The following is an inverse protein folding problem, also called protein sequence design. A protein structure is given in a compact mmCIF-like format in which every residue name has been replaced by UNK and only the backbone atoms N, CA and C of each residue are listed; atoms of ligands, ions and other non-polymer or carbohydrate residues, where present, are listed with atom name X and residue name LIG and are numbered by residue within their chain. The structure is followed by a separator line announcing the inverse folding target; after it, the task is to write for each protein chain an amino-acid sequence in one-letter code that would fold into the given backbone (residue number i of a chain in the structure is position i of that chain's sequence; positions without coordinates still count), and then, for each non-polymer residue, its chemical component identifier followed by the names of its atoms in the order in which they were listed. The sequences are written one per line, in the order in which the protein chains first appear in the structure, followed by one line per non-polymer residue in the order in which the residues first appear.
data_IF_037056378334
#
_entry.id   IF_037056378334
#
_cell.length_a   1.000
_cell.length_b   1.000
_cell.length_c   1.000
_cell.angle_alpha   90.00
_cell.angle_beta   90.00
_cell.angle_gamma   90.00
#
_symmetry.space_group_name_H-M   'P 1'
#
loop_
_entity.id
_entity.type
_entity.pdbx_description
1 polymer ?
#
# COMPACT_ATOMS: atom_id res chain seq x y z
N UNK A 1 6.02 3.36 -14.21
CA UNK A 1 5.55 4.76 -14.28
C UNK A 1 6.35 5.94 -14.25
N UNK A 2 6.01 7.37 -15.12
CA UNK A 2 6.40 8.57 -14.71
C UNK A 2 5.95 8.97 -13.89
N UNK A 3 6.39 10.00 -13.05
CA UNK A 3 5.67 10.67 -12.05
C UNK A 3 5.01 11.72 -12.85
N UNK A 4 4.76 11.84 -14.04
CA UNK A 4 4.12 12.67 -14.71
C UNK A 4 2.91 12.34 -15.42
N UNK A 5 2.33 10.94 -15.02
CA UNK A 5 1.22 10.00 -14.86
C UNK A 5 0.68 11.10 -13.58
N UNK A 6 1.02 10.40 -11.88
CA UNK A 6 0.35 10.85 -10.55
C UNK A 6 0.20 12.46 -10.73
N UNK A 7 1.19 13.40 -11.56
CA UNK A 7 0.58 14.09 -11.39
C UNK A 7 -0.48 14.69 -12.62
N UNK A 8 -0.65 14.19 -13.78
CA UNK A 8 -1.77 14.49 -14.63
C UNK A 8 -2.68 13.82 -14.01
N UNK A 9 -3.27 12.78 -13.17
CA UNK A 9 -4.39 12.23 -12.44
C UNK A 9 -5.03 13.89 -11.15
N UNK A 10 -4.05 14.20 -10.39
CA UNK A 10 -4.25 15.57 -9.64
C UNK A 10 -5.16 16.46 -10.36
N UNK A 11 -5.58 16.73 -11.61
CA UNK A 11 -5.48 17.36 -12.37
C UNK A 11 -7.26 17.37 -12.75
N UNK A 12 -7.51 16.25 -12.29
CA UNK A 12 -9.59 15.78 -12.80
C UNK A 12 -9.48 15.58 -13.71
N UNK A 13 -8.76 15.25 -15.04
CA UNK A 13 -8.94 15.13 -15.39
C UNK A 13 -10.05 14.01 -16.59
N UNK A 14 -10.01 12.86 -15.25
CA UNK A 14 -10.17 11.50 -15.47
C UNK A 14 -11.77 10.91 -16.13
N UNK A 15 -12.72 12.10 -16.33
CA UNK A 15 -14.03 12.00 -16.55
C UNK A 15 -14.74 12.39 -18.05
N UNK A 16 -13.81 13.03 -18.92
CA UNK A 16 -14.22 13.50 -20.59
C UNK A 16 -13.79 13.44 -21.66
N UNK A 17 -12.72 12.66 -21.11
CA UNK A 17 -11.76 12.74 -22.59
C UNK A 17 -11.85 11.21 -22.97
N UNK A 18 -12.51 10.89 -24.23
CA UNK A 18 -11.80 9.84 -24.91
C UNK A 18 -12.96 8.40 -24.34
N UNK A 19 -13.57 8.35 -23.43
CA UNK A 19 -14.27 7.38 -23.17
C UNK A 19 -13.43 5.97 -22.10
N UNK A 20 -12.16 6.10 -22.01
CA UNK A 20 -11.37 4.96 -21.31
C UNK A 20 -12.07 5.35 -19.88
N UNK A 21 -12.54 4.12 -19.36
CA UNK A 21 -12.59 3.67 -18.05
C UNK A 21 -11.39 3.75 -16.98
N UNK A 22 -10.49 3.40 -17.50
CA UNK A 22 -9.13 3.85 -16.49
C UNK A 22 -8.47 4.79 -17.01
N UNK A 23 -8.63 6.13 -16.15
CA UNK A 23 -7.11 6.74 -16.19
C UNK A 23 -5.60 6.84 -16.74
N UNK A 24 -5.23 5.44 -16.62
CA UNK A 24 -4.02 5.14 -16.92
C UNK A 24 -3.80 4.73 -17.98
N UNK A 25 -5.11 4.36 -19.04
CA UNK A 25 -4.95 4.41 -20.26
C UNK A 25 -4.97 5.68 -20.99
N UNK A 26 -5.70 6.34 -20.39
CA UNK A 26 -6.23 7.69 -20.81
C UNK A 26 -4.76 8.56 -21.13
N UNK A 27 -4.07 8.32 -20.03
CA UNK A 27 -2.67 9.00 -19.88
C UNK A 27 -1.53 8.49 -20.66
N UNK A 28 -1.47 7.34 -20.95
CA UNK A 28 -0.85 6.68 -22.08
C UNK A 28 -0.99 6.65 -22.90
N UNK A 29 -2.55 7.13 -23.66
CA UNK A 29 -2.80 7.25 -25.19
C UNK A 29 -2.21 8.72 -25.10
N UNK A 30 -2.45 9.74 -24.07
CA UNK A 30 -2.22 11.18 -24.09
C UNK A 30 -0.65 11.33 -24.40
N UNK A 31 -0.01 10.71 -23.99
CA UNK A 31 2.01 10.39 -23.78
C UNK A 31 1.93 9.52 -25.18
N UNK A 32 1.54 8.39 -26.07
CA UNK A 32 1.59 8.50 -27.23
C UNK A 32 1.27 9.20 -28.11
N UNK A 33 0.66 10.02 -27.91
CA UNK A 33 0.00 11.33 -29.29
C UNK A 33 0.59 12.35 -28.99
N UNK A 34 1.97 12.65 -29.67
CA UNK A 34 3.21 13.47 -29.31
C UNK A 34 2.40 14.70 -29.71
N UNK A 35 1.32 15.37 -29.96
CA UNK A 35 0.72 16.57 -30.45
C UNK A 35 0.62 17.52 -28.77
N UNK A 36 0.16 16.48 -28.11
CA UNK A 36 -0.37 16.96 -26.64
C UNK A 36 0.32 17.18 -25.13
N UNK A 37 1.63 16.89 -25.65
CA UNK A 37 3.10 16.10 -24.22
C UNK A 37 2.36 17.65 -23.57
N UNK A 38 2.70 19.00 -24.19
CA UNK A 38 2.73 20.55 -23.74
C UNK A 38 1.52 21.03 -22.73
N UNK A 39 0.05 19.97 -23.04
CA UNK A 39 -0.77 20.50 -22.72
C UNK A 39 -0.87 20.44 -21.21
N UNK A 40 -0.56 18.75 -20.72
CA UNK A 40 -0.54 18.23 -19.69
C UNK A 40 0.56 18.90 -18.43
N UNK A 41 1.81 19.13 -18.97
CA UNK A 41 2.37 19.72 -18.05
C UNK A 41 2.19 20.98 -17.64
N UNK A 42 1.80 21.77 -18.64
CA UNK A 42 0.85 23.09 -18.31
C UNK A 42 -0.19 23.14 -17.22
N UNK A 43 -0.67 22.31 -17.33
CA UNK A 43 -2.05 22.31 -16.60
C UNK A 43 -1.32 21.37 -15.02
N UNK A 44 -0.83 20.32 -14.97
CA UNK A 44 -0.01 19.97 -13.75
C UNK A 44 1.06 21.36 -13.08
N UNK A 45 1.45 22.33 -13.78
CA UNK A 45 2.38 23.50 -13.59
C UNK A 45 1.71 24.82 -12.85
N UNK A 46 0.13 24.61 -13.90
CA UNK A 46 -0.90 25.43 -12.99
C UNK A 46 -1.37 25.08 -11.62
N UNK A 47 -1.43 23.49 -11.29
CA UNK A 47 -1.88 22.76 -10.36
C UNK A 47 -1.15 23.02 -8.71
N UNK A 48 0.61 23.18 -9.24
CA UNK A 48 1.23 23.51 -8.04
C UNK A 48 0.73 24.79 -7.97
N UNK A 49 0.06 25.22 -6.91
CA UNK A 49 0.06 26.63 -6.33
C UNK A 49 1.33 26.88 -5.90
N UNK A 50 2.18 27.33 -6.65
CA UNK A 50 3.76 27.66 -6.29
C UNK A 50 4.00 29.29 -6.19
N UNK A 51 3.61 29.69 -5.55
CA UNK A 51 3.71 31.04 -4.87
C UNK A 51 4.86 31.73 -5.89
N UNK A 52 4.59 32.48 -6.84
CA UNK A 52 5.86 33.55 -7.94
C UNK A 52 7.20 33.94 -6.88
N UNK A 53 6.65 34.01 -5.52
CA UNK A 53 8.07 34.44 -4.67
C UNK A 53 7.92 34.02 -3.34
N UNK A 54 8.31 32.45 -3.44
CA UNK A 54 8.52 32.06 -1.83
C UNK A 54 9.26 32.46 -0.93
N UNK A 55 10.39 33.58 -1.73
CA UNK A 55 11.39 34.04 -0.87
C UNK A 55 11.07 35.51 -0.26
N UNK A 56 9.79 36.01 -0.09
CA UNK A 56 9.71 36.89 0.88
C UNK A 56 9.39 36.64 2.01
N UNK A 57 10.76 36.74 2.91
CA UNK A 57 11.01 37.18 4.49
C UNK A 57 10.76 35.62 5.04
N UNK A 58 11.16 34.67 4.36
CA UNK A 58 10.78 33.18 5.18
C UNK A 58 12.45 32.52 4.87
N UNK A 59 12.85 31.89 5.88
CA UNK A 59 14.13 31.52 5.76
C UNK A 59 14.07 30.02 4.94
N UNK A 60 14.31 29.50 3.66
CA UNK A 60 14.14 28.26 2.50
C UNK A 60 15.44 27.66 2.85
N UNK A 61 14.80 26.48 3.44
CA UNK A 61 15.58 25.21 3.57
C UNK A 61 15.21 24.88 1.90
N UNK A 62 16.51 24.85 1.44
CA UNK A 62 16.64 24.27 0.16
C UNK A 62 16.98 22.70 0.16
N UNK A 63 17.32 22.47 1.41
CA UNK A 63 17.10 20.64 1.54
C UNK A 63 15.74 19.92 1.89
N UNK A 64 15.09 20.75 1.53
CA UNK A 64 13.30 20.37 2.07
C UNK A 64 13.00 20.33 0.83
N UNK A 65 11.84 19.05 0.33
CA UNK A 65 11.02 18.93 -0.58
C UNK A 65 10.05 19.52 -0.32
N UNK A 66 9.28 20.36 -1.54
CA UNK A 66 7.80 20.91 -1.31
C UNK A 66 7.29 19.47 -1.15
N UNK A 67 5.92 19.56 -0.41
CA UNK A 67 5.19 18.13 -0.36
C UNK A 67 4.33 18.39 -1.86
N UNK A 68 3.91 19.70 -2.53
CA UNK A 68 3.15 19.81 -3.77
C UNK A 68 4.08 19.05 -5.16
N UNK A 69 5.37 18.40 -4.63
CA UNK A 69 5.77 17.56 -5.76
C UNK A 69 5.40 15.84 -5.92
N UNK A 70 4.87 15.85 -4.29
CA UNK A 70 4.36 14.33 -4.63
C UNK A 70 5.07 13.24 -4.96
N UNK A 71 6.31 13.42 -4.65
CA UNK A 71 7.21 12.12 -4.96
C UNK A 71 7.18 10.69 -4.82
N UNK A 72 6.50 10.55 -4.06
CA UNK A 72 5.64 9.26 -3.40
C UNK A 72 4.01 9.26 -3.19
N UNK A 73 3.54 7.89 -4.03
CA UNK A 73 2.37 7.70 -4.33
C UNK A 73 1.50 7.99 -2.89
N UNK A 74 0.39 8.42 -2.49
CA UNK A 74 -0.70 8.24 -1.51
C UNK A 74 -1.50 6.93 -1.89
N UNK A 75 -2.76 6.97 -0.76
CA UNK A 75 -3.50 5.90 -0.68
C UNK A 75 -4.35 5.43 -1.83
N UNK A 76 -4.67 7.10 -2.27
CA UNK A 76 -5.52 7.11 -3.78
C UNK A 76 -4.68 6.67 -4.82
N UNK A 77 -3.80 6.52 -5.07
CA UNK A 77 -2.87 5.90 -6.33
C UNK A 77 -3.76 4.70 -6.49
N UNK A 78 -3.73 3.87 -5.44
CA UNK A 78 -4.43 2.71 -5.39
C UNK A 78 -5.37 2.52 -6.05
N UNK A 79 -6.58 3.26 -6.06
CA UNK A 79 -7.56 2.88 -7.04
C UNK A 79 -7.71 3.06 -7.78
N UNK A 80 -6.35 3.61 -9.14
CA UNK A 80 -6.33 3.75 -10.13
C UNK A 80 -5.60 2.85 -10.87
N UNK A 81 -4.90 1.46 -9.90
CA UNK A 81 -4.49 0.21 -10.41
C UNK A 81 -4.83 -0.66 -10.65
N UNK A 82 -4.45 -1.50 -11.61
CA UNK A 82 -5.26 -3.00 -11.55
C UNK A 82 -5.80 -3.44 -10.33
N UNK A 83 -6.83 -4.67 -10.59
CA UNK A 83 -7.22 -5.38 -9.28
C UNK A 83 -6.19 -6.16 -8.64
N UNK A 84 -6.09 -5.82 -7.92
CA UNK A 84 -4.98 -7.09 -6.53
C UNK A 84 -3.49 -6.00 -6.85
N UNK A 85 -3.48 -4.75 -7.07
CA UNK A 85 -2.26 -4.48 -6.61
C UNK A 85 -2.02 -3.71 -5.44
N UNK A 86 -1.10 -3.41 -4.75
CA UNK A 86 -1.19 -3.25 -3.27
C UNK A 86 -0.01 -1.87 -3.10
N UNK A 87 0.13 -1.14 -2.14
CA UNK A 87 0.70 -0.34 -1.42
C UNK A 87 1.20 -0.78 -0.47
N UNK A 88 2.52 -0.18 -0.39
CA UNK A 88 3.35 -0.68 1.15
C UNK A 88 4.01 0.44 1.29
N UNK A 89 3.82 1.19 2.48
CA UNK A 89 4.69 2.17 2.85
C UNK A 89 4.98 1.78 4.22
N UNK A 90 6.34 1.76 4.75
CA UNK A 90 7.22 1.60 5.56
C UNK A 90 7.85 2.49 6.52
N UNK A 91 7.51 3.36 7.37
CA UNK A 91 7.85 4.54 8.31
C UNK A 91 9.27 3.44 8.85
N UNK A 92 10.56 3.23 8.97
CA UNK A 92 11.41 2.85 9.44
C UNK A 92 12.75 3.61 10.44
N UNK A 93 13.03 3.22 11.12
CA UNK A 93 14.36 3.87 11.70
C UNK A 93 15.84 3.00 11.65
N UNK A 94 16.81 4.03 11.36
CA UNK A 94 18.06 3.17 11.53
C UNK A 94 18.56 3.03 12.10
N UNK A 95 18.92 1.60 12.56
CA UNK A 95 19.47 0.74 13.18
C UNK A 95 21.40 1.11 13.66
N UNK A 96 21.78 1.51 11.91
CA UNK A 96 22.87 1.49 11.97
C UNK A 96 23.58 2.91 10.96
N UNK A 97 24.09 3.51 10.68
CA UNK A 97 23.88 4.91 9.72
C UNK A 97 24.34 4.02 8.52
N UNK A 98 23.29 4.96 7.39
CA UNK A 98 23.23 4.52 5.71
C UNK A 98 24.47 5.06 5.46
N UNK A 99 24.48 4.47 4.26
CA UNK A 99 26.18 4.55 3.64
C UNK A 99 25.43 4.91 1.85
N UNK A 100 25.68 5.85 1.17
CA UNK A 100 26.09 5.63 -0.11
C UNK A 100 26.52 6.37 -1.44
N UNK A 101 26.97 6.21 -2.25
CA UNK A 101 27.66 6.80 -3.60
C UNK A 101 27.28 7.57 -4.01
N UNK A 102 27.68 9.35 -3.82
CA UNK A 102 26.66 9.64 -4.52
C UNK A 102 27.80 9.99 -6.02
N UNK A 103 27.18 10.63 -7.69
CA UNK A 103 28.69 10.20 -8.39
C UNK A 103 28.70 11.78 -8.93
N UNK A 104 28.36 12.43 -8.05
CA UNK A 104 29.03 14.29 -8.47
C UNK A 104 30.45 14.01 -8.60
N UNK A 105 30.98 14.51 -9.26
CA UNK A 105 32.37 14.68 -10.29
C UNK A 105 33.05 15.44 -8.79
N UNK A 106 32.65 16.96 -8.63
CA UNK A 106 33.10 17.81 -7.52
C UNK A 106 32.16 18.19 -6.43
N UNK A 107 32.37 17.17 -5.06
CA UNK A 107 32.44 17.44 -4.14
C UNK A 107 33.63 17.74 -2.77
N UNK A 108 33.61 18.17 -1.63
CA UNK A 108 34.29 18.97 -0.75
C UNK A 108 34.78 17.74 -0.30
N UNK A 109 34.42 16.63 0.06
CA UNK A 109 34.60 15.10 0.21
C UNK A 109 34.70 13.72 -0.54
N UNK A 110 35.49 13.45 -0.23
CA UNK A 110 35.90 11.92 -1.70
C UNK A 110 34.36 10.98 -1.67
N UNK A 111 34.04 10.57 -0.57
CA UNK A 111 32.60 9.98 0.04
C UNK A 111 31.56 10.50 0.50
N UNK A 112 31.16 11.26 -0.79
CA UNK A 112 29.53 11.91 -0.67
C UNK A 112 28.54 10.83 -0.56
N UNK A 113 27.29 11.40 0.03
CA UNK A 113 26.34 11.14 0.53
C UNK A 113 25.28 10.74 -0.84
N UNK A 114 24.25 10.21 -1.35
CA UNK A 114 23.94 10.27 -2.13
C UNK A 114 22.56 11.58 -2.24
N UNK A 115 22.32 12.61 -3.12
CA UNK A 115 21.20 13.46 -2.97
C UNK A 115 20.71 13.72 -4.28
N UNK A 116 19.19 13.85 -4.08
CA UNK A 116 18.31 14.40 -4.79
C UNK A 116 19.06 15.49 -5.95
N UNK A 117 18.74 15.71 -6.61
CA UNK A 117 19.86 16.74 -8.02
C UNK A 117 19.44 18.19 -7.59
N UNK A 118 18.39 18.63 -7.73
CA UNK A 118 18.04 19.75 -7.17
C UNK A 118 17.75 20.31 -6.33
N UNK A 119 17.39 19.64 -4.85
CA UNK A 119 17.32 19.91 -3.35
C UNK A 119 18.53 19.77 -2.71
N UNK A 120 19.72 18.59 -3.61
CA UNK A 120 20.43 18.27 -2.54
C UNK A 120 19.84 17.58 -1.40
N UNK A 121 18.66 17.22 -0.84
CA UNK A 121 18.30 16.29 0.29
C UNK A 121 18.65 14.90 -0.33
N UNK A 122 19.60 14.35 0.86
CA UNK A 122 19.84 13.21 1.07
C UNK A 122 18.86 12.26 0.72
N UNK A 123 19.20 11.43 0.11
CA UNK A 123 18.03 10.20 -0.61
C UNK A 123 19.27 8.60 -0.69
N UNK A 124 17.64 8.02 -0.45
CA UNK A 124 18.15 6.30 -0.85
C UNK A 124 17.13 6.52 -2.24
N UNK A 125 17.90 5.73 -3.55
CA UNK A 125 17.22 6.44 -4.57
C UNK A 125 16.35 4.95 -4.81
N UNK A 126 15.12 4.94 -6.08
CA UNK A 126 13.86 3.46 -5.97
C UNK A 126 15.21 2.79 -7.14
N UNK A 127 16.08 3.01 -7.79
CA UNK A 127 17.13 1.86 -8.55
C UNK A 127 18.16 0.99 -6.78
N UNK A 128 18.45 1.73 -6.05
CA UNK A 128 18.98 1.50 -4.97
C UNK A 128 18.07 0.68 -4.16
N UNK A 129 16.96 0.77 -3.68
CA UNK A 129 15.86 0.47 -2.87
C UNK A 129 15.65 -1.68 -3.78
N UNK A 130 15.26 -0.95 -5.21
CA UNK A 130 15.20 -2.27 -6.22
C UNK A 130 16.22 -3.32 -6.19
N UNK A 131 17.89 -2.48 -5.88
CA UNK A 131 19.14 -3.64 -6.00
C UNK A 131 19.22 -4.49 -4.42
N UNK A 132 19.00 -3.70 -3.68
CA UNK A 132 18.79 -3.76 -1.81
C UNK A 132 17.88 -5.24 -2.09
N UNK A 133 16.51 -5.02 -2.31
CA UNK A 133 15.48 -5.72 -1.94
C UNK A 133 15.79 -7.15 -2.53
N UNK A 134 16.40 -6.77 -4.13
CA UNK A 134 16.50 -7.86 -5.12
C UNK A 134 17.69 -9.13 -4.42
N UNK A 135 18.92 -8.08 -4.25
CA UNK A 135 20.01 -8.97 -3.47
C UNK A 135 19.65 -9.96 -2.34
N UNK A 136 18.69 -9.24 -1.00
CA UNK A 136 18.36 -9.66 -0.21
C UNK A 136 17.75 -11.01 -0.55
N UNK A 137 16.57 -10.89 -1.17
CA UNK A 137 15.72 -12.16 -2.04
C UNK A 137 16.65 -13.30 -2.48
N UNK A 138 16.96 -12.85 -3.17
CA UNK A 138 18.60 -13.57 -3.99
C UNK A 138 19.66 -14.62 -2.75
N UNK A 139 19.52 -14.15 -1.69
CA UNK A 139 20.91 -14.49 -0.75
C UNK A 139 19.80 -15.37 0.18
N UNK A 140 18.31 -14.93 0.48
CA UNK A 140 17.66 -15.90 1.13
C UNK A 140 17.33 -17.44 0.34
N UNK A 141 17.27 -16.84 -1.23
CA UNK A 141 17.19 -18.17 -2.10
C UNK A 141 18.18 -19.21 -2.09
N UNK A 142 19.47 -18.39 -1.77
CA UNK A 142 20.73 -19.28 -2.36
C UNK A 142 21.03 -20.18 -0.66
N UNK A 143 20.67 -19.13 0.50
CA UNK A 143 20.93 -20.08 1.32
C UNK A 143 20.02 -20.94 1.85
N UNK A 144 18.73 -21.14 1.31
CA UNK A 144 17.60 -21.91 1.53
C UNK A 144 18.50 -22.69 0.49
N UNK A 145 18.65 -22.95 -0.87
CA UNK A 145 19.12 -24.01 -1.42
C UNK A 145 20.25 -24.72 -0.70
N UNK A 146 20.92 -23.64 -0.24
CA UNK A 146 22.75 -24.52 0.18
C UNK A 146 22.06 -25.18 1.55
N UNK A 147 21.71 -24.76 2.45
CA UNK A 147 21.19 -25.25 3.98
C UNK A 147 20.68 -27.05 3.80
N UNK A 148 19.59 -26.87 2.34
CA UNK A 148 19.68 -28.47 2.53
C UNK A 148 20.64 -29.61 1.74
N UNK A 149 20.59 -30.46 2.48
CA UNK A 149 20.98 -32.04 2.21
C UNK A 149 21.29 -32.44 0.99
N UNK A 150 21.72 -33.03 0.60
CA UNK A 150 22.39 -33.68 -0.98
C UNK A 150 20.72 -34.73 -0.95
N UNK A 151 20.20 -35.25 -0.50
CA UNK A 151 19.32 -36.31 -0.50
C UNK A 151 17.95 -35.43 -0.71
N UNK A 152 17.98 -34.04 0.28
CA UNK A 152 16.71 -33.45 -0.09
C UNK A 152 16.94 -32.38 -1.38
N UNK A 153 18.20 -32.18 -1.95
CA UNK A 153 18.22 -31.73 -2.91
C UNK A 153 17.74 -32.08 -4.49
N UNK A 154 17.91 -33.83 -4.20
CA UNK A 154 17.33 -34.79 -4.51
C UNK A 154 15.81 -35.07 -5.02
N UNK A 155 14.99 -33.99 -3.73
CA UNK A 155 13.68 -34.30 -4.13
C UNK A 155 13.00 -33.25 -5.09
N UNK A 156 12.02 -33.73 -5.70
CA UNK A 156 11.19 -33.36 -6.76
C UNK A 156 10.39 -31.67 -6.40
N UNK A 157 10.10 -31.99 -5.40
CA UNK A 157 9.99 -30.97 -4.42
C UNK A 157 10.64 -29.63 -4.28
N UNK A 158 11.83 -29.84 -4.01
CA UNK A 158 12.66 -28.69 -3.55
C UNK A 158 12.90 -28.07 -4.84
N UNK A 159 13.43 -29.03 -6.02
CA UNK A 159 13.78 -28.76 -7.26
C UNK A 159 12.87 -27.74 -8.10
N UNK A 160 11.26 -28.45 -7.65
CA UNK A 160 10.41 -27.32 -8.04
C UNK A 160 10.51 -26.25 -7.11
N UNK A 161 10.54 -25.81 -6.02
CA UNK A 161 10.67 -24.88 -5.67
C UNK A 161 11.51 -23.75 -5.53
N UNK A 162 12.84 -24.04 -5.96
CA UNK A 162 13.92 -23.41 -6.46
C UNK A 162 13.66 -22.68 -7.48
N UNK A 163 13.38 -23.24 -8.84
CA UNK A 163 12.78 -23.06 -10.12
C UNK A 163 12.09 -21.84 -9.77
N UNK A 164 10.64 -22.24 -9.16
CA UNK A 164 9.89 -21.68 -8.67
C UNK A 164 9.90 -20.21 -8.07
N UNK A 165 10.60 -20.13 -7.19
CA UNK A 165 11.28 -18.74 -6.77
C UNK A 165 12.46 -18.02 -7.64
N UNK A 166 12.78 -18.45 -7.79
CA UNK A 166 13.91 -17.49 -8.83
C UNK A 166 13.17 -17.15 -10.45
N UNK A 167 11.65 -17.82 -11.15
CA UNK A 167 11.11 -17.70 -11.56
C UNK A 167 10.29 -16.03 -10.98
N UNK A 168 10.37 -16.30 -9.77
CA UNK A 168 9.15 -14.97 -9.11
C UNK A 168 9.95 -14.01 -8.80
N UNK A 169 11.07 -14.16 -8.48
CA UNK A 169 12.18 -13.15 -8.52
C UNK A 169 12.48 -12.35 -10.04
N UNK A 170 12.27 -13.09 -11.17
CA UNK A 170 12.33 -12.30 -12.49
C UNK A 170 10.69 -11.89 -13.10
N UNK A 171 9.51 -11.87 -12.13
CA UNK A 171 8.47 -11.78 -11.93
C UNK A 171 8.36 -10.39 -11.70
N UNK A 172 8.49 -10.88 -10.46
CA UNK A 172 8.94 -8.98 -9.28
C UNK A 172 9.86 -7.74 -9.57
N UNK A 173 10.88 -8.28 -10.22
CA UNK A 173 12.28 -7.49 -10.16
C UNK A 173 12.18 -6.93 -12.05
N UNK A 174 11.67 -8.07 -12.87
CA UNK A 174 12.11 -7.88 -14.44
C UNK A 174 13.32 -8.10 -14.80
N UNK A 175 13.68 -8.41 -16.14
CA UNK A 175 15.01 -7.85 -16.96
C UNK A 175 15.56 -6.61 -17.25
N UNK A 176 16.37 -6.18 -16.60
CA UNK A 176 16.63 -4.87 -17.04
C UNK A 176 17.66 -5.11 -18.04
N UNK A 177 18.48 -6.08 -18.37
CA UNK A 177 19.85 -6.51 -19.74
C UNK A 177 19.53 -7.54 -20.14
N UNK A 178 18.19 -8.14 -20.43
CA UNK A 178 18.17 -9.34 -20.96
C UNK A 178 18.71 -10.75 -20.03
N UNK A 179 18.36 -11.76 -20.53
CA UNK A 179 18.95 -13.16 -19.46
C UNK A 179 20.45 -13.27 -19.37
N UNK A 180 21.46 -12.60 -19.81
CA UNK A 180 22.93 -13.12 -19.03
C UNK A 180 23.30 -11.98 -18.01
N UNK A 181 21.96 -11.99 -16.71
CA UNK A 181 22.77 -11.10 -15.94
C UNK A 181 23.93 -12.33 -14.85
N UNK A 182 24.79 -11.09 -13.75
CA UNK A 182 25.39 -11.72 -13.19
C UNK A 182 24.72 -12.87 -12.20
N UNK A 183 23.45 -12.43 -11.65
CA UNK A 183 22.16 -12.90 -10.31
C UNK A 183 22.31 -14.57 -11.35
N UNK A 184 21.59 -14.31 -12.78
CA UNK A 184 21.72 -15.56 -13.07
C UNK A 184 22.49 -16.76 -13.32
N UNK A 185 23.52 -15.95 -13.40
CA UNK A 185 24.77 -16.90 -13.91
C UNK A 185 25.56 -18.00 -12.45
N UNK A 186 25.25 -16.91 -11.26
CA UNK A 186 25.27 -17.43 -9.85
C UNK A 186 24.33 -18.38 -9.36
N UNK A 187 23.09 -18.21 -9.82
CA UNK A 187 21.79 -19.21 -9.76
C UNK A 187 22.16 -20.27 -10.54
N UNK A 188 22.53 -20.11 -11.70
CA UNK A 188 22.36 -21.69 -12.92
C UNK A 188 23.90 -22.07 -12.32
N UNK A 189 24.97 -21.92 -11.47
CA UNK A 189 26.01 -22.62 -11.18
C UNK A 189 25.77 -23.40 -9.63
N UNK A 190 24.90 -22.67 -8.65
CA UNK A 190 24.49 -22.89 -7.74
C UNK A 190 23.09 -24.10 -7.73
N UNK A 191 22.04 -23.89 -8.54
CA UNK A 191 21.11 -24.98 -8.71
C UNK A 191 21.41 -26.36 -9.75
N UNK A 192 22.82 -26.11 -10.20
CA UNK A 192 22.99 -27.02 -11.67
C UNK A 192 22.18 -27.36 -12.91
N UNK A 193 23.14 -27.57 -13.57
CA UNK A 193 22.61 -27.55 -15.03
C UNK A 193 20.66 -28.41 -15.24
N UNK A 194 20.30 -29.39 -14.88
CA UNK A 194 19.08 -29.75 -14.37
C UNK A 194 17.90 -28.07 -14.14
N UNK A 195 18.03 -27.55 -13.63
CA UNK A 195 17.54 -26.53 -12.42
C UNK A 195 17.88 -25.69 -13.68
N UNK A 196 18.57 -25.31 -13.96
CA UNK A 196 19.12 -23.98 -15.24
C UNK A 196 17.93 -24.49 -16.40
N UNK A 197 18.00 -25.49 -16.90
CA UNK A 197 17.26 -26.02 -18.05
C UNK A 197 15.77 -25.66 -17.92
N UNK A 198 15.34 -25.86 -16.44
CA UNK A 198 14.51 -26.14 -16.42
C UNK A 198 13.45 -24.64 -16.32
N UNK A 199 14.04 -23.84 -15.71
CA UNK A 199 14.55 -22.81 -15.30
C UNK A 199 13.98 -21.51 -17.07
N UNK A 200 15.23 -22.08 -17.94
CA UNK A 200 15.00 -21.41 -19.12
C UNK A 200 14.43 -22.00 -19.95
N UNK A 201 13.65 -23.33 -19.88
CA UNK A 201 12.39 -24.09 -20.63
C UNK A 201 11.04 -23.08 -19.60
N UNK A 202 11.06 -22.87 -18.35
CA UNK A 202 10.00 -21.67 -18.10
C UNK A 202 9.84 -20.14 -18.08
N UNK A 203 10.94 -19.91 -18.61
CA UNK A 203 11.30 -18.18 -18.79
C UNK A 203 10.62 -17.97 -20.30
N UNK A 204 11.28 -19.05 -21.26
CA UNK A 204 10.71 -18.83 -22.10
C UNK A 204 9.12 -18.56 -22.77
N UNK A 205 7.95 -19.13 -21.61
CA UNK A 205 6.72 -18.86 -22.29
C UNK A 205 6.88 -17.50 -21.38
N UNK A 206 7.15 -16.30 -20.80
CA UNK A 206 6.93 -15.55 -20.31
C UNK A 206 7.86 -14.12 -20.44
N UNK A 207 8.74 -14.34 -21.90
CA UNK A 207 9.50 -13.62 -22.67
C UNK A 207 8.60 -12.70 -23.20
N UNK A 208 8.72 -11.37 -23.66
CA UNK A 208 8.22 -11.27 -25.18
C UNK A 208 9.54 -11.25 -26.28
N UNK A 209 9.02 -10.67 -27.29
CA UNK A 209 9.74 -10.75 -28.78
C UNK A 209 11.30 -10.07 -28.68
N UNK A 210 11.56 -9.36 -27.73
CA UNK A 210 12.48 -8.34 -27.57
C UNK A 210 13.28 -9.06 -26.52
N UNK A 211 13.42 -10.43 -25.58
CA UNK A 211 13.58 -10.94 -24.47
C UNK A 211 13.35 -10.30 -23.19
N UNK A 212 12.86 -8.93 -23.31
CA UNK A 212 12.39 -8.10 -22.47
C UNK A 212 11.70 -8.57 -21.36
N UNK A 213 11.51 -8.59 -20.06
CA UNK A 213 10.56 -8.81 -18.93
C UNK A 213 9.79 -7.45 -18.11
N UNK A 214 9.06 -6.88 -18.00
CA UNK A 214 9.01 -6.22 -17.06
C UNK A 214 8.71 -7.06 -15.67
N UNK A 215 8.97 -5.94 -14.26
CA UNK A 215 9.03 -6.36 -13.10
C UNK A 215 8.07 -5.72 -12.91
N UNK A 216 6.98 -6.40 -11.86
CA UNK A 216 5.66 -5.78 -11.17
C UNK A 216 5.79 -5.06 -10.09
N UNK A 217 7.37 -4.96 -9.35
CA UNK A 217 7.73 -4.11 -8.45
C UNK A 217 8.01 -2.13 -8.66
N UNK A 218 7.51 -1.42 -8.15
CA UNK A 218 7.46 0.31 -8.25
C UNK A 218 8.42 0.81 -7.29
N UNK A 219 9.49 0.89 -7.28
CA UNK A 219 10.18 1.42 -5.93
C UNK A 219 10.12 3.21 -6.00
N UNK A 220 10.14 3.37 -4.73
CA UNK A 220 9.98 5.03 -4.90
C UNK A 220 11.04 5.90 -4.15
N UNK A 221 12.02 6.60 -4.19
CA UNK A 221 13.30 7.52 -3.64
C UNK A 221 12.70 7.46 -2.14
N UNK A 222 13.61 7.35 -1.04
CA UNK A 222 13.25 7.77 0.21
C UNK A 222 14.37 8.48 0.77
N UNK A 223 13.58 9.52 1.24
CA UNK A 223 14.06 11.15 1.67
C UNK A 223 14.88 11.27 3.15
N UNK A 224 15.89 11.57 3.39
CA UNK A 224 16.50 11.83 4.65
C UNK A 224 16.14 13.49 5.05
N UNK A 225 16.53 13.80 6.87
CA UNK A 225 16.45 15.20 7.22
C UNK A 225 17.56 15.22 7.61
N UNK A 226 18.74 14.03 7.58
CA UNK A 226 19.30 13.97 8.93
C UNK A 226 20.77 14.15 7.81
N UNK A 227 21.84 14.56 8.16
CA UNK A 227 23.59 13.94 7.32
C UNK A 227 24.53 13.74 8.56
N UNK A 228 25.34 12.83 8.60
CA UNK A 228 26.29 13.11 9.52
C UNK A 228 27.67 12.31 8.96
N UNK A 229 28.75 12.51 9.81
CA UNK A 229 29.97 11.67 9.62
C UNK A 229 30.42 10.81 10.04
N UNK A 230 30.75 9.33 9.20
CA UNK A 230 31.15 8.16 9.45
C UNK A 230 32.92 8.43 9.32
N UNK A 231 33.87 7.84 10.25
CA UNK A 231 34.79 7.63 10.06
C UNK A 231 35.34 6.22 10.08
N UNK A 232 35.91 5.54 9.13
CA UNK A 232 36.63 4.34 8.80
C UNK A 232 38.30 4.09 8.92
N UNK A 233 38.55 4.02 9.81
CA UNK A 233 40.25 3.69 9.83
C UNK A 233 40.83 2.11 9.38
N UNK A 234 41.01 2.20 8.29
CA UNK A 234 41.72 0.88 8.07
C UNK A 234 42.90 0.60 8.39
N UNK A 235 43.30 -0.96 9.70
CA UNK A 235 44.07 -0.64 9.72
C UNK A 235 44.75 -2.13 8.94
N UNK A 236 46.46 -2.36 8.92
CA UNK A 236 47.47 -3.39 8.10
C UNK A 236 47.05 -4.35 9.46
N UNK A 237 46.86 -5.79 8.72
CA UNK A 237 46.79 -6.93 9.61
C UNK A 237 48.24 -7.56 10.21
N UNK A 238 49.07 -6.50 9.83
CA UNK A 238 50.59 -7.00 9.45
C UNK A 238 50.71 -6.45 10.80
N UNK A 239 50.85 -5.39 10.89
CA UNK A 239 51.93 -4.11 11.90
C UNK A 239 50.50 -3.29 13.10
N UNK A 240 49.15 -3.46 12.75
CA UNK A 240 48.37 -3.71 13.83
C UNK A 240 48.03 -1.78 13.54
N UNK A 241 49.02 -1.12 12.82
CA UNK A 241 48.89 0.49 13.08
C UNK A 241 47.79 0.70 11.52
N UNK A 242 47.22 1.66 11.59
CA UNK A 242 46.43 2.66 10.87
C UNK A 242 47.09 2.52 9.50
N UNK A 243 46.40 2.42 8.40
CA UNK A 243 46.99 2.06 7.05
C UNK A 243 47.55 3.87 6.56
N UNK A 244 48.18 3.31 5.63
CA UNK A 244 49.12 4.81 5.49
C UNK A 244 48.29 5.51 4.37
N UNK A 245 47.05 5.41 4.14
CA UNK A 245 45.84 6.40 3.64
C UNK A 245 45.24 7.25 4.86
N UNK A 246 45.76 6.88 5.94
CA UNK A 246 44.57 7.38 7.19
C UNK A 246 43.21 7.17 7.01
N UNK A 247 42.56 7.67 8.32
CA UNK A 247 41.13 7.81 8.06
C UNK A 247 40.49 8.49 7.15
N UNK A 248 39.43 7.29 6.74
CA UNK A 248 38.47 7.67 5.92
C UNK A 248 37.26 8.17 6.25
N UNK A 249 37.13 9.40 5.70
CA UNK A 249 35.92 10.14 6.21
C UNK A 249 34.38 9.97 4.52
N UNK A 250 33.22 9.59 5.68
CA UNK A 250 32.58 9.15 4.94
C UNK A 250 31.11 10.11 5.23
N UNK A 251 29.76 10.52 4.35
CA UNK A 251 29.14 11.46 4.72
C UNK A 251 28.17 10.17 4.51
N UNK A 252 27.11 9.92 5.52
CA UNK A 252 25.93 9.04 6.45
C UNK A 252 24.65 9.59 6.03
N UNK A 253 23.34 9.18 6.35
CA UNK A 253 22.46 9.34 6.86
C UNK A 253 23.10 8.50 8.31
N UNK A 254 23.08 9.34 9.70
CA UNK A 254 22.91 8.84 10.89
C UNK A 254 22.36 7.96 11.43
N UNK A 255 22.92 6.86 12.71
CA UNK A 255 21.76 6.38 13.38
C UNK A 255 20.47 7.25 13.81
N UNK A 256 19.62 6.23 13.91
CA UNK A 256 18.23 6.87 13.98
C UNK A 256 17.89 7.68 13.58
N UNK A 257 18.28 8.08 12.75
CA UNK A 257 17.14 8.75 11.74
C UNK A 257 16.19 8.00 10.88
N UNK A 258 15.31 8.85 10.28
CA UNK A 258 13.66 8.16 9.93
C UNK A 258 13.76 8.52 8.23
N UNK A 259 12.98 7.29 8.25
CA UNK A 259 12.43 7.51 6.12
C UNK A 259 11.70 6.72 6.27
N UNK A 260 10.72 6.68 4.82
CA UNK A 260 9.47 5.59 4.85
C UNK A 260 10.52 4.77 3.26
N UNK A 261 10.14 3.63 3.31
CA UNK A 261 10.30 2.92 2.39
C UNK A 261 8.92 2.56 1.84
N UNK A 262 9.18 2.81 0.06
CA UNK A 262 7.44 3.03 -0.47
C UNK A 262 7.66 2.22 -1.50
N UNK A 263 6.58 1.05 -1.65
CA UNK A 263 7.11 -0.37 -2.74
C UNK A 263 5.47 -0.26 -3.07
N UNK A 264 5.13 0.02 -4.54
CA UNK A 264 3.91 -0.33 -5.39
C UNK A 264 4.17 -1.76 -6.03
N UNK A 265 3.16 -2.37 -5.86
CA UNK A 265 3.48 -3.80 -6.81
C UNK A 265 1.73 -3.71 -7.72
N UNK A 266 1.95 -4.06 -9.26
CA UNK A 266 1.29 -4.14 -9.66
C UNK A 266 1.32 -5.75 -10.63
N UNK A 267 -0.02 -6.03 -10.55
CA UNK A 267 -0.22 -7.17 -11.37
C UNK A 267 0.01 -7.28 -13.08
N UNK A 268 0.37 -8.41 -13.86
CA UNK A 268 0.00 -8.11 -15.14
C UNK A 268 -0.50 -9.39 -15.63
N UNK A 269 -1.53 -9.12 -16.40
CA UNK A 269 -2.07 -10.71 -16.87
C UNK A 269 -3.62 -10.59 -16.64
N UNK A 270 -4.79 -11.41 -16.82
CA UNK A 270 -6.14 -11.92 -16.48
C UNK A 270 -5.89 -11.48 -14.69
N UNK A 271 -6.61 -11.21 -14.33
CA UNK A 271 -7.16 -10.88 -13.07
C UNK A 271 -7.77 -11.89 -12.68
N UNK A 272 -7.61 -13.15 -12.88
CA UNK A 272 -8.51 -14.21 -12.58
C UNK A 272 -7.90 -15.04 -10.99
N UNK A 273 -8.42 -16.38 -10.95
CA UNK A 273 -7.99 -16.93 -9.58
C UNK A 273 -6.36 -17.32 -9.63
N UNK A 274 -5.85 -18.06 -10.48
CA UNK A 274 -4.47 -17.85 -10.62
C UNK A 274 -3.94 -16.92 -10.52
N UNK A 275 -3.98 -15.58 -11.08
CA UNK A 275 -3.16 -14.51 -10.85
C UNK A 275 -3.55 -14.17 -9.05
N UNK A 276 -4.70 -14.17 -8.48
CA UNK A 276 -5.30 -14.12 -6.82
C UNK A 276 -3.87 -15.06 -6.41
N UNK A 277 -3.62 -16.41 -6.85
CA UNK A 277 -2.60 -17.23 -6.00
C UNK A 277 -1.41 -17.03 -6.28
N UNK A 278 -1.19 -16.25 -7.00
CA UNK A 278 0.41 -15.49 -7.71
C UNK A 278 0.83 -14.46 -6.80
N UNK A 279 -0.44 -13.58 -6.71
CA UNK A 279 -0.15 -12.12 -5.97
C UNK A 279 -0.22 -12.49 -4.26
N UNK A 280 -1.09 -13.62 -3.77
CA UNK A 280 -0.73 -14.22 -2.76
C UNK A 280 0.61 -14.66 -2.31
N UNK A 281 1.30 -15.92 -3.34
CA UNK A 281 2.41 -15.88 -2.80
C UNK A 281 3.71 -14.65 -3.10
N UNK A 282 3.27 -13.67 -4.18
CA UNK A 282 4.56 -12.60 -4.39
C UNK A 282 4.58 -12.01 -2.92
N UNK A 283 3.49 -11.73 -2.75
CA UNK A 283 3.43 -10.84 -0.99
C UNK A 283 3.74 -11.50 -0.08
N UNK A 284 3.49 -12.92 0.41
CA UNK A 284 4.15 -13.37 1.21
C UNK A 284 5.64 -13.64 0.81
N UNK A 285 6.11 -13.47 0.11
CA UNK A 285 7.76 -13.71 -0.48
C UNK A 285 8.57 -11.98 -0.23
N UNK A 286 7.48 -10.82 -0.61
CA UNK A 286 8.15 -9.51 -0.56
C UNK A 286 8.19 -9.94 0.93
N UNK A 287 6.81 -9.69 1.92
CA UNK A 287 7.13 -9.44 3.24
C UNK A 287 8.09 -10.04 3.78
N UNK A 288 8.55 -11.18 3.65
CA UNK A 288 9.82 -12.29 4.10
C UNK A 288 11.11 -11.26 3.79
N UNK A 289 11.49 -11.05 2.16
CA UNK A 289 12.57 -10.56 1.67
C UNK A 289 12.68 -9.19 1.93
N UNK A 290 11.72 -8.30 2.14
CA UNK A 290 11.35 -6.67 2.76
C UNK A 290 12.08 -6.77 4.51
N UNK A 291 11.45 -7.98 5.24
CA UNK A 291 11.74 -7.73 6.82
C UNK A 291 13.57 -8.29 6.39
N UNK A 292 14.31 -9.07 5.86
CA UNK A 292 15.70 -9.65 5.54
C UNK A 292 16.37 -8.11 4.87
N UNK A 293 15.98 -7.78 4.01
CA UNK A 293 16.33 -6.59 3.53
C UNK A 293 16.59 -5.48 4.52
N UNK A 294 15.53 -4.86 5.39
CA UNK A 294 15.77 -4.04 6.50
C UNK A 294 16.39 -4.55 7.81
N UNK A 295 16.53 -5.46 7.94
CA UNK A 295 17.02 -6.01 9.23
C UNK A 295 18.20 -6.93 9.58
N UNK A 296 18.49 -7.48 8.40
CA UNK A 296 19.43 -8.17 7.84
C UNK A 296 20.72 -8.41 7.02
N UNK A 297 20.45 -7.53 5.91
CA UNK A 297 21.29 -7.57 4.94
C UNK A 297 21.45 -6.22 4.95
N UNK A 298 20.89 -4.92 5.04
CA UNK A 298 20.90 -4.06 5.09
C UNK A 298 20.54 -3.34 3.74
N UNK A 299 20.68 -2.22 3.67
CA UNK A 299 20.56 -1.40 2.38
C UNK A 299 22.15 -0.18 2.02
N UNK A 300 21.88 0.50 0.53
CA UNK A 300 22.95 1.12 0.47
C UNK A 300 24.36 0.48 0.43
N UNK A 301 25.78 1.16 0.80
CA UNK A 301 26.89 0.94 0.70
C UNK A 301 27.29 0.42 1.97
N UNK A 302 28.20 -1.06 2.24
CA UNK A 302 29.39 -1.50 3.31
C UNK A 302 28.35 -1.67 4.17
N UNK A 303 26.90 -2.64 3.01
CA UNK A 303 26.15 -3.72 3.90
C UNK A 303 27.33 -4.87 4.69
N UNK A 304 28.09 -5.44 4.35
CA UNK A 304 28.40 -6.38 4.80
C UNK A 304 29.52 -6.09 6.19
N UNK A 305 29.47 -4.88 6.77
CA UNK A 305 29.95 -3.99 7.67
C UNK A 305 28.96 -4.05 9.34
N UNK A 306 27.74 -4.23 8.40
CA UNK A 306 26.57 -3.81 8.94
C UNK A 306 25.44 -2.25 8.79
N UNK A 307 25.73 -1.42 7.74
CA UNK A 307 25.81 -0.57 7.21
C UNK A 307 24.08 -0.89 6.86
N UNK A 308 23.24 0.48 6.97
CA UNK A 308 21.83 0.42 6.34
C UNK A 308 21.13 -0.12 7.03
N UNK A 309 21.24 -0.77 8.18
CA UNK A 309 19.94 -1.83 8.65
C UNK A 309 19.14 -0.90 9.58
N UNK A 310 17.62 -1.17 9.62
CA UNK A 310 16.97 -0.66 10.47
C UNK A 310 16.41 -1.31 11.45
N UNK A 311 15.91 -0.72 12.02
CA UNK A 311 15.08 -1.35 13.41
C UNK A 311 13.87 -2.35 13.03
N UNK A 312 13.40 -3.17 13.93
CA UNK A 312 12.66 -4.48 13.75
C UNK A 312 10.95 -3.78 13.96
N UNK A 313 11.01 -2.94 15.23
CA UNK A 313 9.96 -1.83 15.61
C UNK A 313 9.98 -0.64 14.75
N UNK A 314 9.16 -0.45 13.83
CA UNK A 314 8.57 1.09 12.89
C UNK A 314 8.48 2.23 13.51
N UNK A 315 8.95 3.03 13.40
CA UNK A 315 8.53 4.26 13.65
C UNK A 315 7.09 5.33 13.22
N UNK A 316 6.34 4.76 13.58
CA UNK A 316 4.95 4.96 13.86
C UNK A 316 4.54 3.29 12.77
N UNK A 317 3.36 4.01 11.97
CA UNK A 317 1.97 2.86 11.50
C UNK A 317 2.93 2.57 10.13
N UNK A 318 3.24 1.39 9.65
CA UNK A 318 3.00 0.53 8.02
C UNK A 318 2.15 0.37 7.83
N UNK A 319 1.58 0.84 6.82
CA UNK A 319 0.26 0.78 6.21
C UNK A 319 0.37 -0.33 4.71
N UNK A 320 -0.32 -0.94 4.46
CA UNK A 320 -0.51 -2.41 3.39
C UNK A 320 -2.07 -1.77 2.97
N UNK A 321 -1.88 -1.35 2.05
CA UNK A 321 -3.19 -1.11 1.34
C UNK A 321 -3.24 -2.34 -0.02
N UNK A 322 -4.52 -2.99 -0.61
CA UNK A 322 -4.63 -3.67 -1.39
C UNK A 322 -6.09 -3.28 -2.00
N UNK A 323 -6.03 -2.84 -3.36
CA UNK A 323 -7.12 -3.29 -4.16
C UNK A 323 -7.57 -4.76 -4.39
N UNK A 324 -8.72 -4.40 -3.37
CA UNK A 324 -9.35 -5.87 -3.76
C UNK A 324 -10.67 -5.54 -3.11
N UNK A 325 -12.28 -5.44 -3.40
CA UNK A 325 -13.63 -5.46 -2.56
C UNK A 325 -13.02 -6.55 -1.65
N UNK A 326 -13.32 -6.58 -0.83
CA UNK A 326 -13.74 -7.87 0.24
C UNK A 326 -14.79 -8.71 0.03
N UNK A 327 -15.08 -10.30 -0.03
CA UNK A 327 -16.73 -10.20 -0.56
C UNK A 327 -16.69 -10.19 1.25
N UNK A 328 -17.64 -8.97 1.78
CA UNK A 328 -18.13 -9.10 3.32
C UNK A 328 -19.02 -10.36 2.94
N UNK A 329 -18.87 -11.34 3.45
CA UNK A 329 -19.70 -12.81 3.89
C UNK A 329 -20.74 -11.49 4.43
N UNK A 330 -21.31 -11.30 4.16
CA UNK A 330 -22.83 -11.17 4.65
C UNK A 330 -23.03 -12.58 5.37
N UNK A 331 -22.89 -12.17 6.66
CA UNK A 331 -23.05 -13.01 8.04
C UNK A 331 -24.81 -13.51 7.27
N UNK A 332 -25.04 -14.72 6.74
CA UNK A 332 -26.11 -15.75 6.61
C UNK A 332 -26.50 -15.64 8.26
N UNK A 333 -27.08 -14.62 8.66
CA UNK A 333 -28.05 -14.60 9.75
C UNK A 333 -28.68 -15.85 9.69
N UNK A 334 -28.74 -16.96 9.97
CA UNK A 334 -29.55 -18.46 10.16
C UNK A 334 -30.06 -17.59 11.19
N UNK A 335 -32.00 -17.65 10.85
CA UNK A 335 -32.50 -17.04 11.32
C UNK A 335 -32.59 -17.21 12.99
N UNK A 336 -32.73 -16.00 13.69
CA UNK A 336 -32.77 -16.27 15.10
C UNK A 336 -33.52 -15.00 15.22
N UNK A 337 -35.17 -14.48 15.22
CA UNK A 337 -35.80 -13.23 15.73
C UNK A 337 -35.81 -13.03 17.29
N UNK A 338 -34.74 -12.29 16.91
CA UNK A 338 -34.54 -11.71 18.56
C UNK A 338 -34.50 -10.60 18.91
N UNK A 339 -35.48 -9.33 19.40
CA UNK A 339 -35.77 -7.99 19.53
C UNK A 339 -34.47 -7.56 19.52
N UNK A 340 -33.84 -6.22 19.18
CA UNK A 340 -32.72 -5.54 19.12
C UNK A 340 -32.92 -4.83 20.74
N UNK A 341 -31.45 -5.03 21.55
CA UNK A 341 -31.38 -4.68 22.49
C UNK A 341 -31.46 -3.00 23.00
N UNK A 342 -32.47 -2.50 23.67
CA UNK A 342 -32.76 -1.03 24.04
C UNK A 342 -33.62 0.28 23.62
N UNK A 343 -34.56 -0.58 22.79
CA UNK A 343 -36.00 0.41 22.44
C UNK A 343 -36.92 0.17 23.36
N UNK A 344 -37.77 1.48 24.11
CA UNK A 344 -38.77 1.08 24.71
C UNK A 344 -39.95 0.23 24.39
N UNK A 345 -40.74 -0.48 24.66
CA UNK A 345 -42.01 -1.08 23.88
C UNK A 345 -42.77 -0.10 23.24
N UNK A 346 -42.98 1.01 23.33
CA UNK A 346 -43.98 1.86 22.69
C UNK A 346 -43.35 2.18 21.09
N UNK A 347 -41.89 2.21 21.12
CA UNK A 347 -41.16 2.39 19.79
C UNK A 347 -40.88 1.54 19.05
N UNK A 348 -40.65 1.76 17.45
CA UNK A 348 -40.34 1.04 16.41
C UNK A 348 -38.87 1.43 16.27
N UNK A 349 -38.73 2.65 16.17
CA UNK A 349 -37.23 3.35 16.23
C UNK A 349 -37.32 4.46 17.15
N UNK A 350 -35.95 5.01 16.95
CA UNK A 350 -35.76 6.07 17.85
C UNK A 350 -36.55 7.58 18.08
N UNK A 351 -37.46 7.53 16.67
CA UNK A 351 -38.38 8.60 16.66
C UNK A 351 -39.53 8.34 16.17
N UNK A 352 -40.05 6.95 16.07
CA UNK A 352 -40.98 6.29 15.59
C UNK A 352 -41.81 5.24 16.16
N UNK A 353 -43.43 5.67 16.83
CA UNK A 353 -43.96 4.48 17.52
C UNK A 353 -44.27 3.77 16.79
N UNK A 354 -44.63 2.45 17.29
CA UNK A 354 -45.09 1.29 17.10
C UNK A 354 -46.29 1.79 15.97
N UNK A 355 -46.77 0.63 15.19
CA UNK A 355 -47.87 0.76 14.38
C UNK A 355 -49.26 0.93 15.29
N UNK A 356 -49.20 0.19 16.53
CA UNK A 356 -50.41 0.51 17.17
C UNK A 356 -50.81 1.58 17.88
N UNK A 357 -49.81 2.44 17.82
CA UNK A 357 -50.24 4.03 18.44
C UNK A 357 -50.02 4.64 17.58
N UNK A 358 -49.22 4.62 16.32
CA UNK A 358 -49.67 5.71 15.73
C UNK A 358 -50.44 5.91 14.53
N UNK A 359 -50.92 6.88 14.35
CA UNK A 359 -51.75 7.38 12.86
C UNK A 359 -50.20 7.60 11.67
N UNK A 360 -51.49 7.83 10.18
CA UNK A 360 -50.63 7.77 9.11
C UNK A 360 -49.78 8.99 9.35
N UNK A 361 -49.79 9.92 9.73
CA UNK A 361 -49.28 11.09 9.87
C UNK A 361 -47.72 10.76 10.91
N UNK A 362 -47.93 9.86 11.48
CA UNK A 362 -46.63 9.32 12.40
C UNK A 362 -47.02 9.92 14.11
N UNK A 363 -48.47 11.01 13.88
CA UNK A 363 -48.25 11.19 15.13
C UNK A 363 -49.54 10.20 16.15
N UNK A 364 -49.22 10.32 17.54
CA UNK A 364 -49.83 9.68 18.23
C UNK A 364 -51.54 9.29 18.67
N UNK A 365 -52.23 8.35 18.13
CA UNK A 365 -53.24 7.91 17.70
C UNK A 365 -53.56 8.37 19.40
N UNK A 366 -55.53 9.37 19.58
CA UNK A 366 -55.96 9.29 20.48
C UNK A 366 -56.50 7.99 20.95
N UNK A 367 -57.13 8.01 22.72
CA UNK A 367 -56.99 6.34 23.36
C UNK A 367 -58.36 5.85 22.94
N UNK A 368 -59.27 6.69 22.52
CA UNK A 368 -60.52 6.43 21.73
C UNK A 368 -59.99 5.13 20.29
N UNK A 369 -59.47 6.15 19.84
CA UNK A 369 -58.94 5.35 18.26
C UNK A 369 -57.94 4.34 18.54
N UNK A 370 -57.17 4.26 19.58
CA UNK A 370 -56.45 2.89 20.20
C UNK A 370 -57.22 1.99 20.44
N UNK A 371 -58.53 2.31 21.22
CA UNK A 371 -59.06 1.07 21.79
C UNK A 371 -59.75 0.33 20.23
N UNK A 372 -60.54 1.22 19.65
CA UNK A 372 -61.12 0.78 18.49
C UNK A 372 -60.20 -0.11 17.72
N UNK A 373 -58.67 0.33 17.78
CA UNK A 373 -58.04 -0.36 16.41
C UNK A 373 -57.66 -1.54 17.03
N UNK A 374 -58.18 -1.66 18.58
CA UNK A 374 -57.74 -3.27 18.82
C UNK A 374 -58.95 -4.04 18.91
N UNK A 375 -60.15 -3.59 19.27
CA UNK A 375 -61.44 -4.33 18.85
C UNK A 375 -61.44 -4.85 17.51
N UNK A 376 -61.25 -3.82 16.14
CA UNK A 376 -60.98 -4.10 15.18
C UNK A 376 -60.16 -5.63 14.95
N UNK A 377 -59.20 -5.87 15.71
CA UNK A 377 -58.08 -6.73 15.48
C UNK A 377 -58.66 -7.90 16.53
N UNK A 378 -59.41 -7.61 17.06
CA UNK A 378 -60.17 -9.15 18.33
C UNK A 378 -58.92 -8.64 19.20
N UNK A 379 -58.50 -7.68 20.10
CA UNK A 379 -57.86 -7.41 20.97
C UNK A 379 -58.55 -6.65 22.12
N UNK A 380 -58.69 -7.24 23.27
CA UNK A 380 -59.09 -6.59 24.38
C UNK A 380 -57.89 -5.32 24.70
N UNK A 381 -58.69 -4.08 25.11
CA UNK A 381 -58.27 -3.18 25.97
C UNK A 381 -57.78 -3.44 27.56
N UNK A 382 -56.58 -4.64 27.78
CA UNK A 382 -56.36 -4.44 29.12
C UNK A 382 -55.64 -3.50 29.60
N UNK A 383 -55.47 -4.04 31.88
CA UNK A 383 -54.43 -3.71 31.92
C UNK A 383 -52.86 -3.19 31.49
N UNK A 384 -52.15 -3.82 30.64
CA UNK A 384 -50.64 -3.90 29.86
C UNK A 384 -50.62 -2.87 29.31
N UNK A 385 -52.26 -2.98 27.54
CA UNK A 385 -51.97 -2.15 26.71
C UNK A 385 -52.40 -1.00 27.18
N UNK A 386 -53.24 -0.48 28.60
CA UNK A 386 -53.64 0.55 29.04
C UNK A 386 -52.28 1.48 29.55
N UNK A 387 -51.43 0.47 30.48
CA UNK A 387 -50.23 0.93 31.08
C UNK A 387 -49.05 1.21 29.36
N UNK A 388 -48.85 0.54 28.63
CA UNK A 388 -48.28 0.84 27.16
C UNK A 388 -48.61 2.15 26.90
N UNK A 389 -49.63 2.32 26.44
CA UNK A 389 -50.96 3.69 25.99
C UNK A 389 -50.43 4.71 26.76
N UNK A 390 -50.17 4.79 28.05
CA UNK A 390 -49.89 5.66 29.53
C UNK A 390 -48.35 6.22 28.67
N UNK A 391 -47.07 5.40 28.74
CA UNK A 391 -45.96 5.48 28.75
C UNK A 391 -46.08 6.09 27.47
N UNK A 392 -46.33 5.54 26.02
CA UNK A 392 -46.26 5.58 24.67
C UNK A 392 -46.53 7.92 25.04
N UNK A 393 -47.92 8.26 25.29
CA UNK A 393 -48.41 9.13 25.81
C UNK A 393 -47.69 9.75 26.68
N UNK A 394 -47.32 9.86 27.39
CA UNK A 394 -45.91 10.51 28.06
C UNK A 394 -44.50 10.64 27.28
N UNK A 395 -44.39 9.80 26.30
CA UNK A 395 -43.26 9.89 25.73
C UNK A 395 -43.39 11.17 24.39
N UNK A 396 -44.73 10.70 23.91
CA UNK A 396 -45.49 12.07 22.45
C UNK A 396 -45.26 13.33 23.72
N UNK A 397 -45.86 13.36 24.60
CA UNK A 397 -46.18 14.55 25.01
C UNK A 397 -44.62 15.46 25.59
N UNK A 398 -43.52 14.38 25.90
CA UNK A 398 -42.65 15.28 26.40
C UNK A 398 -41.44 15.14 24.88
N UNK A 399 -41.71 14.33 23.70
CA UNK A 399 -40.48 14.67 22.40
C UNK A 399 -41.38 14.72 21.52
N UNK A 400 -42.70 14.55 21.18
CA UNK A 400 -43.54 14.73 20.28
C UNK A 400 -44.11 15.88 19.53
N UNK A 401 -43.64 16.89 20.38
CA UNK A 401 -43.61 18.46 20.59
C UNK A 401 -42.84 19.25 19.93
N UNK A 402 -41.62 18.28 18.97
CA UNK A 402 -40.23 18.73 19.28
C UNK A 402 -40.32 18.22 17.57
N UNK A 403 -41.18 17.75 17.07
CA UNK A 403 -41.32 17.58 15.43
C UNK A 403 -42.57 18.22 14.94
N UNK A 404 -42.40 19.75 14.23
CA UNK A 404 -42.64 19.86 13.29
C UNK A 404 -41.14 20.64 12.66
N UNK A 405 -41.74 20.09 10.96
CA UNK A 405 -40.79 20.85 9.49
C UNK A 405 -39.35 20.04 8.98
N UNK A 406 -38.90 18.78 9.11
CA UNK A 406 -38.44 17.92 8.47
C UNK A 406 -39.30 17.26 7.10
N UNK A 407 -40.42 17.54 7.08
CA UNK A 407 -41.21 17.41 5.90
C UNK A 407 -41.43 17.88 4.45
N UNK A 408 -40.78 18.82 4.24
CA UNK A 408 -41.24 20.13 3.66
C UNK A 408 -39.81 20.62 3.47
N UNK A 409 -38.76 20.41 2.61
CA UNK A 409 -37.88 20.90 1.93
C UNK A 409 -37.31 19.32 0.82
N UNK A 410 -37.86 19.10 0.60
CA UNK A 410 -37.52 17.86 -0.83
C UNK A 410 -37.93 18.50 -2.00
N UNK A 411 -37.10 19.55 -2.17
CA UNK A 411 -37.22 20.40 -3.44
C UNK A 411 -35.76 21.17 -3.82
N UNK A 412 -34.76 21.03 -3.56
CA UNK A 412 -33.99 21.37 -4.02
C UNK A 412 -32.55 20.13 -4.22
N UNK A 413 -32.21 19.55 -5.76
CA UNK A 413 -31.19 18.72 -5.86
C UNK A 413 -29.75 19.26 -6.04
N UNK A 414 -29.17 18.90 -4.51
CA UNK A 414 -28.10 18.95 -4.30
C UNK A 414 -27.34 17.76 -4.40
N UNK A 415 -26.43 17.78 -5.69
CA UNK A 415 -25.80 16.22 -6.06
C UNK A 415 -25.35 15.59 -4.37
N UNK A 416 -25.66 14.78 -4.14
CA UNK A 416 -24.47 14.07 -3.21
C UNK A 416 -23.09 13.60 -4.03
N UNK A 417 -22.36 14.63 -3.80
CA UNK A 417 -20.90 14.63 -4.35
C UNK A 417 -20.64 12.72 -3.56
N UNK A 418 -20.67 11.86 -4.77
CA UNK A 418 -20.45 10.77 -4.25
C UNK A 418 -19.01 10.42 -3.66
N UNK A 419 -18.63 10.50 -2.50
CA UNK A 419 -17.90 9.67 -2.08
C UNK A 419 -18.07 8.43 -2.08
N UNK A 420 -18.19 7.57 -2.83
CA UNK A 420 -17.61 6.42 -3.03
C UNK A 420 -16.25 6.10 -2.02
N UNK A 421 -16.67 4.87 -0.90
CA UNK A 421 -15.67 4.47 0.13
C UNK A 421 -14.84 3.63 -1.10
N UNK A 422 -13.51 3.70 -0.83
CA UNK A 422 -12.30 2.83 -0.84
C UNK A 422 -12.50 1.92 -0.96
N UNK A 423 -12.74 1.35 -2.61
CA UNK A 423 -12.51 -0.05 -3.33
C UNK A 423 -11.38 -0.90 -2.58
N UNK A 424 -10.72 -0.51 -1.60
CA UNK A 424 -9.39 -0.42 -1.33
C UNK A 424 -9.46 -1.58 0.42
N UNK A 425 -8.77 -2.63 0.80
CA UNK A 425 -8.17 -3.19 2.07
C UNK A 425 -7.34 -2.06 2.40
N UNK A 426 -7.22 -1.95 3.30
CA UNK A 426 -6.16 -1.27 4.69
C UNK A 426 -5.99 -2.14 5.44
N UNK A 427 -4.83 -2.12 5.43
CA UNK A 427 -4.01 -2.86 7.31
C UNK A 427 -2.93 -1.98 7.44
N UNK A 428 -2.63 -1.88 8.72
CA UNK A 428 -1.89 -1.14 9.37
C UNK A 428 -0.70 -2.52 9.83
N UNK A 429 0.41 -2.16 10.44
CA UNK A 429 1.22 -2.86 11.33
C UNK A 429 2.75 -2.04 12.11
N UNK A 430 2.77 -2.21 13.12
CA UNK A 430 4.14 -1.94 13.58
C UNK A 430 5.13 -2.08 13.91
N UNK A 431 5.50 -3.26 13.32
CA UNK A 431 6.79 -3.89 13.15
C UNK A 431 6.60 -5.20 12.25
N UNK A 432 7.94 -5.07 11.72
CA UNK A 432 8.08 -6.24 10.14
C UNK A 432 7.57 -7.66 10.64
N UNK A 433 7.96 -8.14 11.45
CA UNK A 433 7.36 -9.35 12.10
C UNK A 433 5.46 -9.18 11.94
N UNK A 434 4.81 -7.93 12.21
CA UNK A 434 3.24 -8.02 11.99
C UNK A 434 3.15 -7.62 10.22
N UNK A 435 3.85 -7.11 9.71
CA UNK A 435 3.85 -7.07 8.37
C UNK A 435 3.82 -8.15 7.53
N UNK A 436 4.45 -9.29 8.49
CA UNK A 436 4.57 -11.10 7.46
C UNK A 436 3.10 -11.50 7.98
N UNK A 437 3.19 -11.32 9.08
CA UNK A 437 1.72 -11.96 9.63
C UNK A 437 0.44 -10.86 8.78
N UNK A 438 0.10 -9.94 8.43
CA UNK A 438 -0.50 -9.68 7.81
C UNK A 438 -0.40 -10.04 6.54
N UNK A 439 0.42 -9.86 5.79
CA UNK A 439 0.73 -10.39 4.13
C UNK A 439 0.29 -12.26 4.24
N UNK A 440 0.82 -12.51 5.20
CA UNK A 440 0.01 -14.22 5.14
C UNK A 440 -1.51 -14.06 5.42
N UNK A 441 -2.17 -13.25 6.36
CA UNK A 441 -3.52 -13.32 6.45
C UNK A 441 -3.92 -12.90 5.12
N UNK A 442 -4.08 -11.86 4.38
CA UNK A 442 -4.44 -11.61 3.06
C UNK A 442 -4.02 -12.39 2.06
N UNK A 443 -2.64 -13.36 1.85
CA UNK A 443 -2.35 -14.17 1.33
C UNK A 443 -3.40 -15.22 1.16
N UNK A 444 -3.44 -15.76 2.38
CA UNK A 444 -4.40 -16.97 2.55
C UNK A 444 -5.94 -16.65 2.01
N UNK A 445 -6.54 -14.95 2.53
CA UNK A 445 -7.80 -15.06 1.72
C UNK A 445 -7.75 -14.61 0.41
N UNK A 446 -6.44 -14.49 -0.03
CA UNK A 446 -6.39 -14.35 -1.65
C UNK A 446 -6.78 -15.59 -2.43
N UNK A 447 -5.97 -16.66 -1.72
CA UNK A 447 -6.06 -18.44 -2.33
C UNK A 447 -7.79 -19.15 -1.65
N UNK A 448 -8.61 -18.44 -0.86
CA UNK A 448 -9.76 -18.83 -0.29
C UNK A 448 -10.29 -17.84 -1.20
N UNK A 449 -10.37 -16.71 -1.82
CA UNK A 449 -11.96 -16.31 -2.46
C UNK A 449 -12.35 -16.86 -3.60
N UNK A 450 -13.53 -16.55 -3.20
CA UNK A 450 -14.41 -17.16 -3.92
C UNK A 450 -15.23 -16.67 -6.05
N UNK A 451 -15.07 -17.43 -6.49
CA UNK A 451 -15.79 -16.94 -8.08
C UNK A 451 -16.18 -16.12 -7.75
N UNK A 452 -15.23 -15.37 -9.27
CA UNK A 452 -15.42 -13.45 -9.59
C UNK A 452 -16.52 -13.72 -10.43
#
# INVERSE_FOLDING_TARGET
MPLDYYAFQKTGITENAMGFREPHLAYLYEALDHNENGSVRKKWQKSLKVEMNPWQEKHYDFCKIPDAFSFVPDISAIQQMPWFSFLLQIPFKLRKPYLSKNEEAFYLLENPLRREKIFKTPMEAASGWKGALRAAMLQQLARWWTGLETLEKAERVNRKKFVSRRLQLIRLFGTERGFYEKDNRYLDKLGGKLQTCWFQRCLRFSMTDSGFIAGRLHFFPTFFQEVGLEVINPHDSKTGTGSEKGPILLECVPQKAEGVFTLLYVPVGSFDTNCRKEVARDLEFLADGIKAMLTQYGFGAKTGSGFGIAEERLNGEGRLTLKWDWPNKAIEEEGTTGPAPGLPRYLEAPNRLIEELHCPDNSLKEEAAYRQWLEDRGRTYNKEKKQLYSKAKAWWEREGGLLPEAASRDGEKGRPSQNQLPVATEVTFNTLENLRSQARKIADRLKEGGTV
#
